data_IF_720642806732
#
_entry.id   IF_720642806732
#
_cell.length_a   1.000
_cell.length_b   1.000
_cell.length_c   1.000
_cell.angle_alpha   90.00
_cell.angle_beta   90.00
_cell.angle_gamma   90.00
#
_symmetry.space_group_name_H-M   'P 1'
#
loop_
_entity.id
_entity.type
_entity.pdbx_description
1 polymer ?
#
# COMPACT_ATOMS: atom_id res chain seq x y z
N UNK A 1 -9.78 1.05 -11.47
CA UNK A 1 -8.81 1.30 -10.43
C UNK A 1 -9.61 -0.20 -9.51
N UNK A 2 -8.65 -1.06 -9.06
CA UNK A 2 -9.48 -2.14 -8.06
C UNK A 2 -8.84 -1.83 -7.02
N UNK A 3 -9.91 -2.51 -5.80
CA UNK A 3 -9.43 -2.59 -4.47
C UNK A 3 -8.24 -3.91 -4.76
N UNK A 4 -6.82 -3.38 -4.13
CA UNK A 4 -5.64 -4.30 -3.93
C UNK A 4 -4.47 -4.22 -5.29
N UNK A 5 -5.23 -3.39 -6.25
CA UNK A 5 -4.01 -3.13 -7.42
C UNK A 5 -3.00 -2.31 -6.49
N UNK A 6 -1.30 -2.72 -7.05
CA UNK A 6 -0.32 -1.79 -6.38
C UNK A 6 0.18 -1.20 -7.96
N UNK A 7 0.55 0.17 -7.86
CA UNK A 7 0.96 1.18 -8.52
C UNK A 7 2.02 1.55 -7.82
N UNK A 8 2.91 2.17 -9.41
CA UNK A 8 3.75 2.71 -9.30
C UNK A 8 3.91 4.26 -8.71
N UNK A 9 4.77 4.54 -6.97
CA UNK A 9 5.00 6.21 -6.69
C UNK A 9 5.21 6.99 -7.81
N UNK A 10 5.13 7.72 -8.20
CA UNK A 10 5.37 8.63 -9.57
C UNK A 10 6.27 10.02 -9.08
N UNK A 11 6.20 9.89 -7.73
CA UNK A 11 6.68 11.21 -7.10
C UNK A 11 8.44 10.91 -6.90
N UNK A 12 9.51 11.80 -7.53
CA UNK A 12 10.78 12.02 -7.55
C UNK A 12 11.63 11.86 -6.16
N UNK A 13 10.78 12.69 -5.69
CA UNK A 13 10.81 12.90 -3.99
C UNK A 13 11.23 11.63 -2.98
N UNK A 14 9.90 10.82 -3.18
CA UNK A 14 10.25 9.62 -2.43
C UNK A 14 9.69 8.19 -2.98
N UNK A 15 9.81 8.23 -4.58
CA UNK A 15 9.66 6.67 -5.04
C UNK A 15 10.93 5.96 -4.75
N UNK A 16 12.62 6.61 -4.28
CA UNK A 16 13.36 6.13 -3.88
C UNK A 16 13.25 5.08 -2.73
N UNK A 17 12.29 5.30 -1.49
CA UNK A 17 12.24 4.34 -1.00
C UNK A 17 10.80 4.17 -0.38
N UNK A 18 9.77 4.48 -1.48
CA UNK A 18 8.31 3.97 -1.05
C UNK A 18 8.44 4.37 -3.25
N UNK A 19 8.98 2.82 -3.79
CA UNK A 19 8.53 2.86 -4.78
C UNK A 19 7.12 2.69 -5.54
N UNK A 20 5.86 1.84 -4.18
CA UNK A 20 4.36 1.53 -4.89
C UNK A 20 3.68 2.10 -4.00
N UNK A 21 2.52 2.22 -4.48
CA UNK A 21 1.15 2.99 -3.34
C UNK A 21 0.27 1.75 -3.58
N UNK A 22 -0.45 0.78 -2.73
CA UNK A 22 -1.27 -0.07 -2.63
C UNK A 22 -2.75 1.00 -2.44
N UNK A 23 -3.35 0.21 -3.23
CA UNK A 23 -4.83 1.07 -3.24
C UNK A 23 -5.83 -0.27 -1.98
N UNK A 24 -6.25 0.62 -1.67
CA UNK A 24 -7.32 -0.45 -0.48
C UNK A 24 -8.37 0.62 -0.29
N UNK A 25 -8.53 0.93 -1.21
CA UNK A 25 -10.21 1.17 -1.13
C UNK A 25 -11.16 0.35 -1.67
N UNK A 26 -12.28 -0.04 -1.21
CA UNK A 26 -13.40 -0.65 -1.12
C UNK A 26 -14.02 -0.42 -2.53
N UNK A 27 -14.07 -0.81 -3.19
CA UNK A 27 -15.01 -1.37 -4.72
C UNK A 27 -16.44 -0.44 -4.81
N UNK A 28 -16.97 -0.67 -3.68
CA UNK A 28 -18.17 0.11 -3.97
C UNK A 28 -17.82 1.80 -3.87
N UNK A 29 -17.09 2.17 -3.67
CA UNK A 29 -16.10 3.85 -3.97
C UNK A 29 -15.24 4.05 -5.26
N UNK A 30 -15.65 3.12 -6.22
CA UNK A 30 -14.85 3.66 -7.00
C UNK A 30 -15.12 4.58 -7.92
N UNK A 31 -16.74 5.11 -8.02
CA UNK A 31 -16.76 6.25 -8.83
C UNK A 31 -16.18 8.07 -8.07
N UNK A 32 -15.61 7.57 -6.85
CA UNK A 32 -14.94 8.90 -6.55
C UNK A 32 -13.71 9.25 -6.94
N UNK A 33 -13.06 10.47 -6.82
CA UNK A 33 -12.17 10.64 -8.03
C UNK A 33 -10.93 10.65 -6.63
N UNK A 34 -10.84 10.01 -5.42
CA UNK A 34 -10.02 10.18 -4.52
C UNK A 34 -9.58 8.58 -4.22
N UNK A 35 -8.40 8.38 -4.05
CA UNK A 35 -8.23 6.63 -3.99
C UNK A 35 -7.53 6.69 -2.26
N UNK A 36 -8.10 5.53 -1.26
CA UNK A 36 -7.29 5.36 -0.05
C UNK A 36 -5.79 4.43 -0.75
N UNK A 37 -4.92 4.71 -0.44
CA UNK A 37 -3.83 4.28 -0.64
C UNK A 37 -2.89 3.86 0.67
N UNK A 38 -1.69 2.67 0.74
CA UNK A 38 -0.93 2.90 1.33
C UNK A 38 0.36 2.83 1.09
N UNK A 39 1.22 2.90 1.47
CA UNK A 39 3.21 3.27 0.76
C UNK A 39 3.20 1.94 1.03
N UNK A 40 4.02 1.35 0.17
CA UNK A 40 4.47 0.07 0.14
C UNK A 40 6.48 0.57 0.55
N UNK A 41 7.09 0.60 1.02
CA UNK A 41 8.16 1.08 1.26
C UNK A 41 9.63 -0.33 1.17
N UNK A 42 10.59 0.24 0.72
CA UNK A 42 11.43 -0.90 0.76
C UNK A 42 12.19 -0.89 1.92
N UNK A 43 12.78 -2.26 2.45
CA UNK A 43 13.10 -2.88 3.64
C UNK A 43 13.86 -1.72 4.65
N UNK A 44 14.80 -1.33 4.06
CA UNK A 44 15.64 -0.51 4.50
C UNK A 44 14.94 1.15 5.56
N UNK A 45 13.73 1.11 5.16
CA UNK A 45 12.97 2.55 5.98
C UNK A 45 12.86 1.86 6.78
N UNK A 46 12.21 0.91 7.19
CA UNK A 46 11.69 0.07 8.69
C UNK A 46 13.14 -0.25 9.57
N UNK A 47 14.30 -0.10 9.05
CA UNK A 47 15.51 -0.33 9.76
C UNK A 47 15.76 -1.66 10.58
N UNK A 48 14.76 -2.75 9.67
CA UNK A 48 14.85 -3.75 11.13
C UNK A 48 13.54 -3.76 11.64
N UNK A 49 12.55 -2.86 12.05
CA UNK A 49 11.52 -2.73 13.07
C UNK A 49 10.27 -2.98 12.38
N UNK A 50 10.65 -3.67 11.49
CA UNK A 50 8.59 -4.15 11.10
C UNK A 50 8.08 -4.92 11.39
N UNK A 51 6.71 -4.32 12.16
CA UNK A 51 6.14 -5.46 13.02
C UNK A 51 4.98 -5.78 11.95
N UNK A 52 5.24 -7.49 12.95
CA UNK A 52 4.67 -8.55 11.59
C UNK A 52 3.35 -8.23 11.04
N UNK A 53 2.22 -7.94 11.93
CA UNK A 53 0.74 -7.97 11.60
C UNK A 53 0.67 -6.25 10.78
N UNK A 54 1.63 -5.42 11.70
CA UNK A 54 1.28 -3.63 11.28
C UNK A 54 1.79 -3.31 10.04
N UNK A 55 2.95 -3.86 9.78
CA UNK A 55 3.82 -4.16 8.75
C UNK A 55 3.79 -5.23 7.50
N UNK A 56 3.09 -6.08 7.17
CA UNK A 56 3.01 -6.90 6.42
C UNK A 56 4.20 -6.83 5.05
N UNK A 57 4.76 -8.04 4.72
CA UNK A 57 5.57 -7.90 3.80
C UNK A 57 5.27 -8.45 2.44
N UNK A 58 5.53 -7.87 1.13
CA UNK A 58 4.86 -8.26 0.02
C UNK A 58 6.29 -8.82 -1.10
N UNK A 59 6.10 -9.39 -1.69
CA UNK A 59 6.75 -9.06 -3.63
C UNK A 59 5.90 -8.74 -4.48
N UNK A 60 6.46 -7.20 -5.10
CA UNK A 60 6.43 -6.94 -6.40
C UNK A 60 7.29 -6.85 -7.15
N UNK A 61 7.41 -7.07 -8.19
CA UNK A 61 8.17 -6.88 -9.17
C UNK A 61 9.45 -7.76 -8.91
N UNK A 62 9.56 -8.48 -7.71
CA UNK A 62 10.72 -9.70 -7.77
C UNK A 62 11.14 -9.06 -6.43
N UNK A 63 10.60 -7.60 -5.66
CA UNK A 63 10.86 -7.04 -4.53
C UNK A 63 10.68 -7.05 -3.24
N UNK A 64 11.02 -7.47 -2.26
CA UNK A 64 10.47 -7.14 -0.87
C UNK A 64 9.97 -5.93 -0.54
N UNK A 65 8.85 -5.79 -0.22
CA UNK A 65 8.23 -4.35 0.57
C UNK A 65 7.37 -4.08 1.75
N UNK A 66 7.10 -3.45 2.27
CA UNK A 66 6.62 -3.43 3.50
C UNK A 66 5.59 -2.77 3.55
N UNK A 67 4.25 -2.89 3.91
CA UNK A 67 3.01 -1.86 3.64
C UNK A 67 3.47 -1.24 4.99
N UNK A 68 3.07 0.28 5.11
CA UNK A 68 2.97 1.19 5.79
C UNK A 68 1.99 1.86 6.34
N UNK A 69 1.33 1.06 6.86
CA UNK A 69 -0.31 0.76 7.13
C UNK A 69 -0.27 2.00 8.00
N UNK A 70 0.46 2.61 8.67
CA UNK A 70 -0.39 3.97 9.78
C UNK A 70 0.05 5.02 8.60
N UNK A 71 0.90 5.12 7.68
CA UNK A 71 0.96 6.28 6.45
C UNK A 71 -0.56 6.17 5.30
N UNK A 72 -1.22 5.38 5.58
CA UNK A 72 -2.71 5.39 4.41
C UNK A 72 -2.93 6.43 4.35
N UNK A 73 -3.23 7.21 2.93
CA UNK A 73 -4.30 8.58 3.07
C UNK A 73 -4.64 8.47 1.84
N UNK A 74 -5.62 9.18 1.98
CA UNK A 74 -6.84 10.02 0.37
C UNK A 74 -5.30 10.22 -0.59
N UNK A 75 -5.56 10.27 -1.85
CA UNK A 75 -5.14 10.66 -2.56
C UNK A 75 -5.85 10.80 -4.07
N UNK A 76 -5.81 11.83 -5.25
CA UNK A 76 -6.45 11.78 -6.10
C UNK A 76 -6.16 10.71 -6.83
N UNK A 77 -7.49 10.37 -8.15
CA UNK A 77 -6.97 8.84 -8.34
C UNK A 77 -5.80 8.93 -9.70
N UNK A 78 -5.30 10.28 -10.53
CA UNK A 78 -4.44 10.30 -11.19
C UNK A 78 -3.37 10.92 -10.59
N UNK A 79 -2.94 10.52 -9.33
CA UNK A 79 -1.86 10.67 -8.61
C UNK A 79 -1.02 9.95 -8.47
N UNK A 80 -1.29 8.41 -8.72
CA UNK A 80 -0.66 7.00 -8.89
C UNK A 80 0.01 7.07 -10.13
N UNK A 81 1.06 5.89 -10.16
CA UNK A 81 1.77 5.67 -11.60
C UNK A 81 1.12 4.38 -12.29
N UNK A 82 1.65 4.01 -13.46
CA UNK A 82 1.15 3.07 -13.43
C UNK A 82 1.27 1.88 -12.83
N UNK A 83 -0.17 0.56 -13.12
CA UNK A 83 -0.67 0.06 -12.21
C UNK A 83 0.57 -1.28 -12.50
N UNK A 84 1.16 -1.79 -11.71
CA UNK A 84 2.42 -3.22 -11.57
C UNK A 84 2.09 -4.51 -10.58
N UNK A 85 0.81 -5.06 -10.38
CA UNK A 85 0.36 -6.22 -9.77
C UNK A 85 -0.95 -5.81 -9.19
N UNK A 86 -1.32 -6.71 -8.75
CA UNK A 86 -2.64 -6.63 -7.75
C UNK A 86 -2.44 -7.59 -6.44
N UNK A 87 -2.52 -7.37 -5.38
CA UNK A 87 -2.30 -8.16 -3.87
C UNK A 87 -3.73 -8.90 -3.26
N UNK A 88 -4.77 -9.18 -4.21
CA UNK A 88 -5.93 -9.76 -3.67
C UNK A 88 -5.73 -11.34 -3.02
N UNK A 89 -4.41 -11.63 -3.35
CA UNK A 89 -4.76 -12.91 -3.13
C UNK A 89 -4.15 -12.81 -1.48
N UNK A 90 -3.31 -11.45 -1.08
CA UNK A 90 -2.96 -10.90 0.25
C UNK A 90 -4.03 -10.39 0.73
N UNK A 91 -5.15 -10.17 0.95
CA UNK A 91 -6.41 -10.33 1.47
C UNK A 91 -6.21 -9.82 2.92
N UNK A 92 -6.14 -11.37 3.29
CA UNK A 92 -6.14 -11.35 5.25
C UNK A 92 -5.01 -10.40 5.64
N UNK A 93 -3.86 -10.24 5.02
CA UNK A 93 -2.61 -9.44 5.90
C UNK A 93 -3.35 -8.24 5.37
N UNK A 94 -3.55 -7.93 4.47
CA UNK A 94 -3.52 -6.65 4.18
C UNK A 94 -5.14 -5.90 5.38
N UNK A 95 -5.66 -7.05 5.35
CA UNK A 95 -7.37 -6.29 6.04
C UNK A 95 -6.92 -6.04 7.55
N UNK A 96 -6.12 -7.27 8.09
CA UNK A 96 -5.69 -7.24 9.44
C UNK A 96 -4.44 -6.01 10.05
N UNK A 97 -3.76 -5.86 9.01
CA UNK A 97 -2.74 -4.90 9.01
C UNK A 97 -4.02 -3.48 8.98
N UNK A 98 -4.96 -3.30 8.17
CA UNK A 98 -5.80 -2.24 8.79
C UNK A 98 -6.31 -2.47 9.39
N UNK A 99 -6.98 -3.42 10.24
CA UNK A 99 -7.79 -3.28 11.64
C UNK A 99 -7.23 -2.77 12.79
N UNK A 100 -5.58 -3.44 12.56
CA UNK A 100 -4.54 -3.16 13.72
C UNK A 100 -4.34 -1.58 14.15
N UNK A 101 -4.62 -0.50 12.93
CA UNK A 101 -4.45 0.76 12.69
C UNK A 101 -5.69 1.52 13.26
N UNK A 102 -6.75 0.74 13.05
CA UNK A 102 -7.94 1.63 13.76
C UNK A 102 -8.54 0.87 14.86
N UNK A 103 -8.52 -0.05 15.20
CA UNK A 103 -8.99 -0.58 16.53
C UNK A 103 -7.73 -1.54 17.45
N UNK A 104 -6.86 -1.72 16.85
CA UNK A 104 -5.41 -1.72 17.78
C UNK A 104 -5.78 -4.05 18.00
N UNK A 105 -6.30 -4.39 17.06
CA UNK A 105 -6.91 -5.59 16.98
C UNK A 105 -5.78 -6.53 15.69
#
# INVERSE_FOLDING_TARGET
>A
MAQFDVYRNPNPATRGRVPYLLDVQSGLLDPLATRVVVPLCRPQVLRGKAAERLNPAFEIEGREVFMLTPELAGVPAKAVGARVGNLASERAAIIAALDMVFTGF
#
